data_IF_287270218355
#
_entry.id   IF_287270218355
#
_cell.length_a   1.000
_cell.length_b   1.000
_cell.length_c   1.000
_cell.angle_alpha   90.00
_cell.angle_beta   90.00
_cell.angle_gamma   90.00
#
_symmetry.space_group_name_H-M   'P 1'
#
loop_
_entity.id
_entity.type
_entity.pdbx_description
1 polymer ?
#
# COMPACT_ATOMS: atom_id res chain seq x y z
N UNK A 1 -7.18 14.05 -18.64
CA UNK A 1 -6.39 14.82 -20.32
C UNK A 1 -6.92 16.57 -20.31
N UNK A 2 -5.45 16.56 -20.80
CA UNK A 2 -5.57 18.41 -21.24
C UNK A 2 -5.72 17.90 -23.05
N UNK A 3 -6.66 18.88 -23.70
CA UNK A 3 -6.90 18.69 -24.96
C UNK A 3 -6.38 20.57 -25.68
N UNK A 4 -5.65 20.57 -26.34
CA UNK A 4 -5.34 21.96 -26.55
C UNK A 4 -6.87 22.42 -27.29
N UNK A 5 -7.59 23.92 -27.54
CA UNK A 5 -7.89 24.90 -28.24
C UNK A 5 -8.96 24.28 -29.26
N UNK A 6 -8.09 23.78 -30.61
CA UNK A 6 -8.42 23.55 -31.67
C UNK A 6 -8.97 22.08 -31.66
N UNK A 7 -8.82 21.37 -30.62
CA UNK A 7 -9.55 19.94 -30.16
C UNK A 7 -11.17 20.15 -29.62
N UNK A 8 -11.27 21.32 -29.15
CA UNK A 8 -12.60 21.29 -28.88
C UNK A 8 -13.59 21.90 -29.55
N UNK A 9 -14.98 20.81 -29.69
CA UNK A 9 -15.95 21.08 -30.86
C UNK A 9 -16.38 23.03 -30.73
N UNK A 10 -16.41 23.26 -32.04
CA UNK A 10 -16.24 24.76 -32.11
C UNK A 10 -17.89 25.52 -31.43
N UNK A 11 -18.91 24.42 -31.01
CA UNK A 11 -19.94 24.91 -30.71
C UNK A 11 -19.63 25.41 -28.99
N UNK A 12 -18.49 25.01 -28.43
CA UNK A 12 -18.42 24.82 -26.96
C UNK A 12 -17.26 25.94 -27.06
N UNK A 13 -16.79 26.61 -28.29
CA UNK A 13 -15.36 27.86 -28.11
C UNK A 13 -16.59 28.96 -28.45
N UNK A 14 -17.89 29.20 -28.97
CA UNK A 14 -18.57 29.74 -29.20
C UNK A 14 -19.56 30.73 -27.85
N UNK A 15 -19.86 29.11 -26.86
CA UNK A 15 -20.44 29.70 -25.74
C UNK A 15 -19.06 29.91 -25.04
N UNK A 16 -18.29 29.76 -24.95
CA UNK A 16 -17.24 30.62 -23.77
C UNK A 16 -16.75 31.95 -24.43
N UNK A 17 -16.76 32.09 -25.71
CA UNK A 17 -16.54 33.56 -26.07
C UNK A 17 -17.88 34.17 -25.61
N UNK A 18 -18.42 34.18 -25.46
CA UNK A 18 -20.05 34.62 -25.03
C UNK A 18 -19.69 34.93 -23.43
N UNK A 19 -19.29 34.27 -23.16
CA UNK A 19 -18.62 34.14 -21.69
C UNK A 19 -17.87 35.15 -21.04
N UNK A 20 -16.86 36.19 -22.04
CA UNK A 20 -16.03 36.75 -21.78
C UNK A 20 -14.55 36.38 -21.08
N UNK A 21 -14.42 34.82 -21.57
CA UNK A 21 -12.96 34.31 -20.93
C UNK A 21 -11.51 34.88 -22.00
N UNK A 22 -10.50 35.22 -21.33
CA UNK A 22 -9.43 35.74 -21.55
C UNK A 22 -9.05 35.19 -22.65
N UNK A 23 -8.64 35.48 -24.19
CA UNK A 23 -7.46 34.44 -24.87
C UNK A 23 -6.45 33.46 -24.75
N UNK A 24 -5.82 34.01 -23.09
CA UNK A 24 -4.71 33.68 -22.68
C UNK A 24 -5.12 32.15 -21.42
N UNK A 25 -6.34 31.81 -22.04
CA UNK A 25 -6.93 30.28 -20.76
C UNK A 25 -6.50 29.22 -21.66
N UNK A 26 -6.04 28.33 -20.84
CA UNK A 26 -6.11 26.92 -21.11
C UNK A 26 -7.27 26.17 -20.37
N UNK A 27 -8.11 25.37 -21.38
CA UNK A 27 -9.41 24.80 -20.92
C UNK A 27 -9.34 22.99 -20.72
N UNK A 28 -9.75 22.54 -19.60
CA UNK A 28 -10.02 21.66 -19.14
C UNK A 28 -11.18 21.23 -18.97
N UNK A 29 -11.70 19.53 -19.21
CA UNK A 29 -12.49 18.94 -18.92
C UNK A 29 -12.71 17.93 -17.70
N UNK A 30 -13.45 18.69 -16.73
CA UNK A 30 -13.28 18.33 -15.35
C UNK A 30 -14.77 17.37 -15.20
N UNK A 31 -14.92 15.90 -14.57
CA UNK A 31 -15.87 15.26 -14.50
C UNK A 31 -16.51 15.48 -13.18
N UNK A 32 -17.99 16.01 -13.66
CA UNK A 32 -19.22 16.30 -12.74
C UNK A 32 -19.25 17.75 -12.65
N UNK A 33 -18.49 18.60 -13.30
CA UNK A 33 -18.45 19.98 -13.35
C UNK A 33 -18.07 20.81 -14.69
N UNK A 34 -17.84 20.19 -15.78
CA UNK A 34 -18.04 20.38 -17.30
C UNK A 34 -17.02 20.99 -17.63
N UNK A 35 -16.66 22.00 -18.62
CA UNK A 35 -15.21 22.64 -19.05
C UNK A 35 -14.85 23.66 -17.97
N UNK A 36 -13.48 23.65 -18.12
CA UNK A 36 -13.16 24.66 -16.68
C UNK A 36 -12.20 25.80 -17.81
N UNK A 37 -11.74 26.92 -17.10
CA UNK A 37 -10.31 27.22 -18.05
C UNK A 37 -9.03 28.09 -16.51
N UNK A 38 -8.58 28.10 -17.26
CA UNK A 38 -7.19 28.82 -16.36
C UNK A 38 -6.41 29.57 -17.21
N UNK A 39 -6.27 31.19 -16.70
CA UNK A 39 -5.34 31.73 -17.42
C UNK A 39 -4.16 31.39 -17.30
N UNK A 40 -2.91 31.50 -17.95
CA UNK A 40 -1.65 32.12 -18.13
C UNK A 40 -0.90 33.10 -18.26
N UNK A 41 0.52 33.01 -17.21
CA UNK A 41 0.37 34.45 -17.47
C UNK A 41 1.37 34.47 -18.76
N UNK A 42 1.59 35.79 -19.13
CA UNK A 42 2.28 35.81 -20.37
C UNK A 42 4.21 35.65 -21.00
N UNK A 43 4.47 35.61 -19.76
CA UNK A 43 5.75 34.86 -19.73
C UNK A 43 6.36 33.50 -19.96
N UNK A 44 5.08 32.47 -19.56
CA UNK A 44 5.19 30.66 -20.08
C UNK A 44 4.93 30.87 -21.69
N UNK A 45 4.62 31.80 -22.22
CA UNK A 45 3.95 31.61 -23.80
C UNK A 45 5.88 31.64 -24.20
N UNK A 46 6.18 32.71 -24.61
CA UNK A 46 7.46 33.08 -25.15
C UNK A 46 8.56 31.95 -24.87
N UNK A 47 8.13 31.19 -23.86
CA UNK A 47 9.08 30.48 -23.45
C UNK A 47 8.83 29.01 -23.95
N UNK A 48 7.59 28.59 -24.12
CA UNK A 48 7.10 27.45 -24.69
C UNK A 48 6.68 27.88 -26.68
N UNK A 49 7.22 29.11 -27.44
CA UNK A 49 7.05 29.22 -28.57
C UNK A 49 8.59 29.12 -28.94
N UNK A 50 9.61 29.38 -27.88
CA UNK A 50 11.25 29.37 -28.07
C UNK A 50 11.65 28.27 -28.42
N UNK A 51 10.81 27.56 -27.31
CA UNK A 51 11.39 25.80 -27.23
C UNK A 51 11.23 25.05 -28.72
N UNK A 52 10.09 25.24 -29.35
CA UNK A 52 9.59 24.87 -31.06
C UNK A 52 10.56 24.52 -32.25
N UNK A 53 11.42 25.73 -31.98
CA UNK A 53 12.29 25.68 -33.09
C UNK A 53 13.44 25.02 -33.01
N UNK A 54 14.14 24.58 -32.05
CA UNK A 54 15.34 23.75 -31.85
C UNK A 54 15.26 22.25 -32.20
N UNK A 55 13.80 22.00 -32.16
CA UNK A 55 13.35 20.48 -31.75
C UNK A 55 13.23 19.47 -32.82
N UNK A 56 13.75 20.40 -34.00
CA UNK A 56 14.09 19.48 -35.26
C UNK A 56 15.45 18.81 -35.93
N UNK A 57 16.11 19.22 -35.02
CA UNK A 57 18.01 18.38 -34.88
C UNK A 57 18.38 17.57 -33.66
N UNK A 58 17.37 17.94 -32.82
CA UNK A 58 17.93 16.88 -31.22
C UNK A 58 17.31 15.51 -31.39
N UNK A 59 16.32 15.21 -32.58
CA UNK A 59 15.87 13.35 -32.20
C UNK A 59 17.01 12.14 -32.69
N UNK A 60 18.15 12.81 -32.02
CA UNK A 60 19.13 11.19 -32.13
C UNK A 60 19.91 11.62 -30.72
N UNK A 61 19.94 11.57 -30.08
CA UNK A 61 20.14 11.45 -28.58
C UNK A 61 19.42 11.61 -27.19
N UNK A 62 19.41 10.47 -26.72
CA UNK A 62 18.89 9.79 -25.39
C UNK A 62 17.50 9.90 -25.01
N UNK A 63 16.30 9.57 -25.70
CA UNK A 63 15.87 8.31 -25.13
C UNK A 63 16.30 7.53 -24.30
N UNK A 64 16.55 7.87 -22.81
CA UNK A 64 16.84 6.52 -22.29
C UNK A 64 15.80 6.24 -21.60
N UNK A 65 15.29 5.09 -22.58
CA UNK A 65 14.21 4.00 -22.27
C UNK A 65 14.23 3.88 -20.22
N UNK A 66 13.34 4.29 -20.21
CA UNK A 66 12.92 4.45 -18.55
C UNK A 66 12.23 2.49 -18.39
N UNK A 67 13.74 1.94 -18.49
CA UNK A 67 13.35 0.29 -18.38
C UNK A 67 12.07 0.24 -17.35
N UNK A 68 10.87 -0.93 -17.88
CA UNK A 68 9.54 -0.89 -17.26
C UNK A 68 10.53 -2.16 -16.27
N UNK A 69 10.35 -1.92 -15.27
CA UNK A 69 10.86 -2.93 -14.18
C UNK A 69 9.89 -3.70 -13.54
N UNK A 70 10.11 -4.34 -13.73
CA UNK A 70 9.16 -5.80 -13.14
C UNK A 70 9.92 -6.28 -11.72
N UNK A 71 9.17 -6.94 -10.61
CA UNK A 71 9.31 -7.60 -9.66
C UNK A 71 9.83 -9.20 -10.22
N UNK A 72 10.90 -9.37 -10.06
CA UNK A 72 11.18 -10.54 -10.94
C UNK A 72 11.62 -11.60 -9.68
N UNK A 73 11.73 -11.32 -8.56
CA UNK A 73 11.83 -12.17 -7.59
C UNK A 73 11.56 -11.63 -5.85
N UNK A 74 10.74 -12.31 -5.20
CA UNK A 74 10.55 -12.01 -3.67
C UNK A 74 11.52 -13.34 -3.12
N UNK A 75 11.80 -12.51 -1.81
CA UNK A 75 12.69 -13.48 -0.82
C UNK A 75 14.16 -14.06 -1.22
N UNK A 76 14.71 -14.94 -0.18
CA UNK A 76 14.05 -15.66 0.97
C UNK A 76 14.19 -14.61 1.62
N UNK A 77 13.31 -15.00 2.91
CA UNK A 77 13.19 -14.04 4.34
C UNK A 77 13.13 -14.90 5.21
N UNK A 78 14.41 -13.85 6.09
CA UNK A 78 14.10 -14.99 7.77
C UNK A 78 13.00 -14.42 8.12
N UNK A 79 13.00 -14.87 9.12
CA UNK A 79 11.11 -14.81 10.25
C UNK A 79 11.89 -14.54 11.42
N UNK A 80 11.54 -13.09 12.05
CA UNK A 80 11.97 -13.22 13.21
C UNK A 80 10.75 -12.56 14.78
N UNK A 81 11.34 -13.01 15.30
CA UNK A 81 9.98 -13.10 16.63
C UNK A 81 9.52 -11.42 17.25
N UNK A 82 8.77 -10.83 17.22
CA UNK A 82 8.61 -9.43 17.45
C UNK A 82 8.39 -9.07 19.23
N UNK A 83 8.61 -8.37 19.79
CA UNK A 83 7.91 -7.99 21.04
C UNK A 83 6.18 -7.42 20.86
N UNK A 84 5.91 -7.14 20.07
CA UNK A 84 4.46 -6.77 19.63
C UNK A 84 3.28 -7.62 20.11
N UNK A 85 2.19 -6.56 20.97
CA UNK A 85 0.99 -7.20 21.55
C UNK A 85 0.34 -6.75 20.66
N UNK A 86 -0.62 -8.37 19.74
CA UNK A 86 -2.00 -7.34 19.14
C UNK A 86 -3.11 -8.49 19.98
N UNK A 87 -4.36 -7.64 19.39
CA UNK A 87 -5.88 -8.60 19.50
C UNK A 87 -6.47 -9.06 18.26
N UNK A 88 -6.64 -9.68 17.85
CA UNK A 88 -7.15 -10.54 16.68
C UNK A 88 -8.46 -9.81 17.27
N UNK A 89 -9.42 -9.32 15.79
CA UNK A 89 -11.34 -9.51 16.13
C UNK A 89 -11.39 -10.39 14.98
N UNK A 90 -11.44 -11.67 14.94
CA UNK A 90 -11.84 -12.23 14.18
C UNK A 90 -12.66 -12.38 13.06
N UNK A 91 -13.92 -11.58 13.56
CA UNK A 91 -15.10 -11.25 12.71
C UNK A 91 -15.24 -10.26 11.41
N UNK A 92 -14.02 -9.10 11.75
CA UNK A 92 -13.96 -8.40 11.00
C UNK A 92 -12.80 -8.14 10.18
N UNK A 93 -11.83 -9.12 10.62
CA UNK A 93 -10.67 -8.97 9.72
C UNK A 93 -9.62 -7.78 9.75
N UNK A 94 -10.22 -7.15 11.36
CA UNK A 94 -9.25 -6.59 12.21
C UNK A 94 -8.27 -6.90 12.96
N UNK A 95 -7.24 -6.12 13.07
CA UNK A 95 -6.70 -6.73 14.47
C UNK A 95 -6.42 -4.90 15.39
N UNK A 96 -6.44 -4.90 16.88
CA UNK A 96 -5.78 -3.91 17.42
C UNK A 96 -4.21 -4.35 18.21
N UNK A 97 -3.31 -3.41 17.93
CA UNK A 97 -1.49 -3.02 17.96
C UNK A 97 -1.45 -2.14 19.65
N UNK A 98 -0.67 -2.41 20.60
CA UNK A 98 -0.30 -1.95 21.39
C UNK A 98 0.71 -0.53 20.96
N UNK A 99 0.67 0.64 20.69
CA UNK A 99 1.74 1.49 20.31
C UNK A 99 2.59 2.06 21.11
N UNK A 100 2.04 2.24 22.65
CA UNK A 100 2.55 3.06 23.21
C UNK A 100 3.63 3.28 24.57
N UNK A 101 4.29 1.53 24.47
CA UNK A 101 5.14 1.05 25.72
C UNK A 101 6.32 0.73 25.03
N UNK A 102 6.72 0.71 23.53
CA UNK A 102 8.16 0.27 22.83
C UNK A 102 8.19 0.85 21.87
N UNK A 103 7.33 1.81 21.03
CA UNK A 103 7.85 2.39 19.63
C UNK A 103 7.64 3.94 20.80
N UNK A 104 9.06 4.27 21.25
CA UNK A 104 9.26 5.59 21.54
C UNK A 104 8.91 6.55 20.27
N UNK A 105 8.85 6.35 19.06
CA UNK A 105 9.11 6.85 18.11
C UNK A 105 7.79 7.13 17.23
N UNK A 106 6.73 6.48 18.09
CA UNK A 106 5.49 6.01 17.26
C UNK A 106 4.37 6.27 18.73
N UNK A 107 4.93 6.54 19.92
CA UNK A 107 4.12 7.12 21.07
C UNK A 107 3.31 8.48 20.79
N UNK A 108 1.88 8.01 20.76
CA UNK A 108 1.67 9.48 20.52
C UNK A 108 1.71 10.29 18.95
N UNK A 109 1.47 9.02 18.45
CA UNK A 109 1.76 9.68 17.13
C UNK A 109 0.49 9.65 15.92
N UNK A 110 -0.62 10.68 16.17
CA UNK A 110 -2.00 10.69 15.53
C UNK A 110 -2.14 10.10 14.09
N UNK A 111 -1.06 9.96 13.73
CA UNK A 111 -1.01 9.55 11.85
C UNK A 111 -0.85 7.64 12.06
N UNK A 112 -1.14 7.27 13.49
CA UNK A 112 -0.78 5.60 12.63
C UNK A 112 -1.93 5.23 13.22
N UNK A 113 -2.86 4.77 12.84
CA UNK A 113 -3.49 3.92 13.54
C UNK A 113 -3.67 2.83 14.55
N UNK A 114 -3.67 2.61 15.74
CA UNK A 114 -3.44 1.24 16.30
C UNK A 114 -4.20 0.03 15.94
N UNK A 115 -4.97 0.34 14.60
CA UNK A 115 -5.69 -0.34 14.23
C UNK A 115 -5.21 -1.17 12.82
N UNK A 116 -5.35 -2.09 12.76
CA UNK A 116 -5.01 -2.63 10.67
C UNK A 116 -5.53 -4.36 10.94
N UNK A 117 -5.32 -4.31 9.32
CA UNK A 117 -6.02 -5.78 8.43
C UNK A 117 -5.35 -6.89 8.62
N UNK A 118 -5.76 -7.99 8.86
CA UNK A 118 -5.21 -8.86 8.64
C UNK A 118 -5.49 -9.94 7.65
N UNK A 119 -5.13 -11.05 6.94
CA UNK A 119 -5.80 -12.08 6.43
C UNK A 119 -6.91 -13.02 7.24
N UNK A 120 -7.93 -13.47 6.37
CA UNK A 120 -8.73 -14.50 7.17
C UNK A 120 -7.06 -15.66 8.02
N UNK A 121 -8.00 -16.33 9.25
CA UNK A 121 -7.02 -17.25 10.05
C UNK A 121 -7.20 -18.74 8.91
N UNK A 122 -5.85 -19.18 8.63
CA UNK A 122 -5.67 -20.30 8.26
C UNK A 122 -4.85 -21.28 8.68
N UNK A 123 -4.74 -22.75 8.43
CA UNK A 123 -4.27 -23.76 9.24
C UNK A 123 -2.60 -23.70 8.52
N UNK A 124 -1.86 -23.64 9.33
CA UNK A 124 0.11 -23.89 9.24
C UNK A 124 0.11 -24.92 8.24
N UNK A 125 0.54 -24.90 7.07
CA UNK A 125 0.68 -26.77 6.20
C UNK A 125 2.25 -26.59 6.06
N UNK A 126 3.37 -26.15 6.08
CA UNK A 126 4.55 -25.90 6.28
C UNK A 126 4.82 -27.28 6.80
N UNK A 127 6.02 -27.53 6.43
CA UNK A 127 6.32 -29.47 6.97
C UNK A 127 7.41 -28.75 8.30
N UNK A 128 7.76 -29.89 9.25
CA UNK A 128 8.75 -29.71 10.08
C UNK A 128 10.08 -28.95 9.83
N UNK A 129 11.11 -28.89 8.59
CA UNK A 129 11.68 -27.99 8.59
C UNK A 129 11.59 -27.13 7.94
N UNK A 130 10.98 -27.01 6.98
CA UNK A 130 10.35 -25.74 6.30
C UNK A 130 10.06 -24.79 7.83
N UNK A 131 8.85 -25.34 8.80
CA UNK A 131 8.47 -24.50 10.10
C UNK A 131 9.58 -24.32 10.51
N UNK A 132 10.51 -24.77 11.13
CA UNK A 132 11.11 -24.54 12.05
C UNK A 132 12.78 -23.36 11.40
N UNK A 133 12.62 -23.60 10.13
CA UNK A 133 13.46 -22.08 9.16
C UNK A 133 12.53 -21.05 9.02
N UNK A 134 11.13 -21.27 8.99
CA UNK A 134 10.42 -19.86 9.53
C UNK A 134 9.93 -19.70 10.72
N UNK A 135 11.18 -20.10 11.56
CA UNK A 135 10.71 -19.72 12.75
C UNK A 135 9.29 -19.36 13.11
N UNK A 136 8.38 -20.73 12.99
CA UNK A 136 7.23 -21.00 13.35
C UNK A 136 6.65 -21.97 14.71
N UNK A 137 6.28 -21.62 15.83
CA UNK A 137 6.07 -22.30 16.77
C UNK A 137 5.94 -23.59 16.86
N UNK A 138 6.51 -24.38 17.06
CA UNK A 138 5.85 -25.96 17.08
C UNK A 138 4.46 -26.14 17.13
N UNK A 139 4.04 -25.24 18.23
CA UNK A 139 3.10 -25.91 18.79
C UNK A 139 1.56 -24.74 18.02
N UNK A 140 2.03 -23.91 17.14
CA UNK A 140 0.83 -23.46 16.21
C UNK A 140 0.38 -24.04 15.18
N UNK A 141 -1.25 -23.86 15.30
CA UNK A 141 -1.90 -24.62 14.41
C UNK A 141 -2.63 -24.20 13.51
N UNK A 142 -2.40 -22.62 13.83
CA UNK A 142 -3.03 -21.65 12.62
C UNK A 142 -2.29 -20.16 12.61
N UNK A 143 -2.39 -19.29 11.29
CA UNK A 143 -1.75 -17.91 11.58
C UNK A 143 -2.73 -17.50 10.25
N UNK A 144 -2.34 -16.14 10.17
CA UNK A 144 -2.70 -15.32 9.45
C UNK A 144 -1.38 -14.38 9.27
N UNK A 145 -1.78 -13.43 7.97
CA UNK A 145 -0.92 -12.35 7.68
C UNK A 145 -1.34 -11.09 7.99
N UNK A 146 -0.46 -10.42 8.83
CA UNK A 146 -0.94 -9.23 9.51
C UNK A 146 -0.70 -8.01 8.44
N UNK A 147 -1.40 -7.19 8.29
CA UNK A 147 -1.34 -5.81 7.51
C UNK A 147 -0.56 -4.95 8.13
N UNK A 148 0.22 -4.42 7.96
CA UNK A 148 0.89 -2.76 8.08
C UNK A 148 -0.13 -1.91 8.69
N UNK A 149 -0.31 -1.28 10.07
CA UNK A 149 -1.54 -0.41 10.46
C UNK A 149 -1.60 0.67 9.54
N UNK A 150 -2.71 1.30 9.14
CA UNK A 150 -3.23 2.39 8.40
C UNK A 150 -1.59 3.30 9.00
N UNK A 151 -1.65 4.58 8.45
CA UNK A 151 -0.82 5.87 8.45
C UNK A 151 0.27 6.19 8.58
N UNK A 152 1.18 4.88 8.15
CA UNK A 152 2.50 4.69 7.64
C UNK A 152 2.99 5.86 6.49
N UNK A 153 1.86 5.96 5.91
CA UNK A 153 2.49 7.16 4.77
C UNK A 153 1.95 8.41 4.85
N UNK A 154 1.59 8.77 6.28
CA UNK A 154 0.75 10.36 6.72
C UNK A 154 1.81 10.61 7.41
N UNK A 155 2.98 9.97 7.65
CA UNK A 155 4.03 10.52 8.57
C UNK A 155 4.90 11.98 8.39
N UNK A 156 5.56 12.52 9.19
CA UNK A 156 6.03 14.03 8.64
C UNK A 156 7.21 13.19 8.49
N UNK A 157 8.05 14.26 7.69
CA UNK A 157 9.48 13.60 7.41
C UNK A 157 10.34 13.51 8.14
N UNK A 158 10.19 13.79 9.35
CA UNK A 158 11.18 13.98 10.97
C UNK A 158 11.29 12.54 11.56
N UNK A 159 9.33 12.11 11.68
CA UNK A 159 8.97 10.59 12.06
C UNK A 159 9.20 9.60 11.19
N UNK A 160 9.52 9.89 10.18
CA UNK A 160 10.02 8.84 8.52
C UNK A 160 11.04 8.62 9.11
N UNK A 161 12.10 9.22 9.11
CA UNK A 161 14.07 9.87 9.38
C UNK A 161 14.11 8.80 10.39
N UNK A 162 13.03 9.21 11.57
CA UNK A 162 13.16 8.23 12.82
C UNK A 162 13.65 7.03 12.72
N UNK A 163 11.75 6.32 12.09
CA UNK A 163 11.85 4.86 11.81
C UNK A 163 12.30 4.35 10.79
N UNK A 164 13.53 5.31 9.98
CA UNK A 164 14.11 4.30 8.90
C UNK A 164 15.16 4.40 9.97
N UNK A 165 15.67 5.18 10.51
CA UNK A 165 16.43 4.30 11.31
C UNK A 165 16.52 3.48 12.39
N UNK A 166 15.52 2.95 12.88
CA UNK A 166 15.20 1.83 13.48
C UNK A 166 14.95 0.43 12.47
N UNK A 167 14.47 0.97 11.59
CA UNK A 167 14.25 -0.24 10.55
C UNK A 167 16.07 -0.34 10.00
N UNK A 168 16.66 0.38 9.95
CA UNK A 168 17.80 0.03 9.06
C UNK A 168 18.66 -0.55 10.59
N UNK A 169 18.18 -0.44 11.66
CA UNK A 169 18.81 -1.33 12.73
C UNK A 169 18.61 -2.71 12.80
N UNK A 170 17.56 -3.05 12.10
CA UNK A 170 16.94 -3.81 12.51
C UNK A 170 16.01 -4.14 13.43
N UNK A 171 15.35 -3.42 13.81
CA UNK A 171 14.24 -3.24 15.14
C UNK A 171 13.15 -3.97 14.24
N UNK A 172 12.85 -5.23 15.01
CA UNK A 172 11.72 -6.26 14.82
C UNK A 172 10.18 -5.99 14.79
N UNK A 173 9.90 -5.15 15.71
CA UNK A 173 8.89 -4.28 15.97
C UNK A 173 8.82 -2.92 15.50
N UNK A 174 9.24 -2.53 14.73
CA UNK A 174 9.46 -1.27 13.59
C UNK A 174 9.10 -1.87 12.56
N UNK A 175 9.79 -2.98 12.15
CA UNK A 175 9.38 -4.02 10.53
C UNK A 175 8.36 -4.49 10.72
N UNK A 176 8.08 -4.72 11.54
CA UNK A 176 6.54 -5.14 11.40
C UNK A 176 5.22 -4.58 11.24
N UNK A 177 5.77 -3.09 12.12
CA UNK A 177 5.10 -2.11 11.79
C UNK A 177 4.79 -1.57 10.16
N UNK A 178 5.88 -1.78 9.74
CA UNK A 178 6.02 -0.98 8.43
C UNK A 178 5.66 -2.07 6.99
N UNK A 179 5.89 -3.61 7.66
CA UNK A 179 6.05 -4.12 6.50
C UNK A 179 5.18 -4.88 6.60
N UNK A 180 4.37 -5.22 7.68
CA UNK A 180 3.77 -6.35 8.32
C UNK A 180 4.36 -7.59 8.68
N UNK A 181 3.49 -8.87 9.20
CA UNK A 181 3.85 -9.87 9.41
C UNK A 181 3.81 -11.59 9.77
N UNK A 182 3.85 -12.40 10.61
CA UNK A 182 2.99 -13.41 10.49
C UNK A 182 2.31 -13.36 12.29
N UNK A 183 1.21 -13.41 12.38
CA UNK A 183 0.50 -13.88 13.98
C UNK A 183 0.71 -15.41 13.67
N UNK A 184 0.67 -16.12 14.76
CA UNK A 184 0.99 -17.73 14.97
C UNK A 184 -0.16 -17.95 16.10
N UNK A 185 -0.94 -18.85 15.95
CA UNK A 185 -2.40 -19.26 16.77
C UNK A 185 -2.11 -20.85 17.42
N UNK A 186 -2.57 -21.28 18.47
CA UNK A 186 -2.76 -22.50 18.91
C UNK A 186 -4.71 -22.67 19.66
N UNK A 187 -5.09 -23.20 18.88
CA UNK A 187 -6.98 -23.19 18.91
C UNK A 187 -6.93 -24.48 20.00
N UNK A 188 -7.50 -24.14 21.26
CA UNK A 188 -7.84 -24.63 22.35
C UNK A 188 -9.09 -25.19 22.25
N UNK A 189 -9.67 -26.08 22.78
CA UNK A 189 -11.30 -26.62 22.64
C UNK A 189 -11.87 -25.19 23.00
N UNK A 190 -11.69 -24.28 23.64
CA UNK A 190 -12.69 -23.03 23.93
C UNK A 190 -12.05 -21.50 23.87
N UNK A 191 -11.01 -21.60 23.18
CA UNK A 191 -9.72 -20.59 23.31
C UNK A 191 -8.87 -20.11 22.20
N UNK A 192 -8.66 -19.14 21.60
CA UNK A 192 -7.66 -19.18 20.84
C UNK A 192 -6.09 -18.27 21.71
N UNK A 193 -4.83 -18.86 21.50
CA UNK A 193 -4.25 -18.49 22.34
C UNK A 193 -3.21 -18.58 20.99
N UNK A 194 -2.94 -17.01 20.81
CA UNK A 194 -1.63 -16.14 20.28
C UNK A 194 -0.48 -16.81 20.98
N UNK A 195 0.53 -17.30 19.94
CA UNK A 195 1.93 -17.81 20.23
C UNK A 195 2.95 -16.98 20.34
N UNK A 196 3.15 -16.46 18.64
CA UNK A 196 4.50 -15.68 18.73
C UNK A 196 3.47 -14.85 17.34
N UNK A 197 4.19 -13.66 17.14
CA UNK A 197 4.28 -12.13 16.29
C UNK A 197 5.36 -12.20 15.60
N UNK A 198 5.65 -12.37 14.21
CA UNK A 198 6.52 -12.65 13.67
C UNK A 198 6.80 -11.88 12.86
N UNK A 199 7.56 -10.75 12.22
CA UNK A 199 8.52 -9.78 10.87
C UNK A 199 9.17 -10.32 10.10
N UNK A 200 9.13 -9.98 9.14
CA UNK A 200 9.95 -9.88 7.74
C UNK A 200 11.58 -9.68 8.30
N UNK A 201 12.53 -10.45 7.85
CA UNK A 201 13.88 -9.88 7.91
C UNK A 201 15.03 -10.58 6.97
N UNK A 202 16.04 -9.30 6.35
CA UNK A 202 16.85 -10.19 5.79
C UNK A 202 17.56 -11.45 6.07
N UNK A 203 17.46 -12.14 5.39
CA UNK A 203 18.33 -13.67 5.67
C UNK A 203 18.37 -14.51 4.42
N UNK A 204 19.07 -15.12 4.48
CA UNK A 204 19.43 -16.00 3.36
C UNK A 204 18.81 -17.60 3.38
N UNK A 205 18.66 -17.70 5.06
CA UNK A 205 17.54 -18.83 5.24
C UNK A 205 15.77 -18.19 5.59
N UNK A 206 14.77 -19.13 5.64
CA UNK A 206 13.47 -19.12 6.32
C UNK A 206 12.38 -19.06 5.02
N UNK A 207 11.67 -18.31 5.48
CA UNK A 207 10.39 -18.45 4.01
C UNK A 207 11.38 -18.12 2.55
N UNK A 208 10.78 -18.76 1.60
CA UNK A 208 11.32 -18.82 0.43
C UNK A 208 9.61 -18.80 -0.65
N UNK A 209 10.47 -18.33 -1.95
CA UNK A 209 9.35 -17.88 -2.49
C UNK A 209 8.81 -18.53 -4.18
N UNK A 210 8.31 -19.19 -4.67
CA UNK A 210 8.60 -19.38 -6.33
C UNK A 210 7.47 -18.43 -6.68
N UNK A 211 8.28 -18.04 -8.00
CA UNK A 211 7.66 -17.11 -8.97
C UNK A 211 8.32 -16.12 -9.81
N UNK A 212 7.74 -15.16 -10.47
CA UNK A 212 6.51 -14.43 -10.31
C UNK A 212 5.82 -14.94 -11.34
N UNK A 213 4.66 -15.76 -11.27
CA UNK A 213 3.06 -16.82 -11.92
C UNK A 213 2.50 -15.20 -12.61
N UNK A 214 2.22 -15.34 -13.61
CA UNK A 214 1.27 -14.16 -14.26
C UNK A 214 -0.02 -14.43 -13.16
N UNK A 215 -0.48 -13.20 -13.12
CA UNK A 215 -1.93 -13.44 -12.25
C UNK A 215 -3.14 -13.37 -13.24
N UNK A 216 -4.06 -13.95 -12.82
CA UNK A 216 -5.00 -14.08 -13.28
C UNK A 216 -6.33 -12.97 -12.89
N UNK A 217 -6.18 -11.96 -14.20
CA UNK A 217 -7.08 -10.87 -13.39
C UNK A 217 -8.95 -11.30 -12.89
N UNK A 218 -9.38 -12.32 -13.78
CA UNK A 218 -10.78 -13.07 -12.97
C UNK A 218 -10.97 -13.42 -11.32
N UNK A 219 -10.11 -13.93 -11.13
CA UNK A 219 -9.88 -13.86 -9.54
C UNK A 219 -9.68 -12.83 -8.49
N UNK A 220 -9.19 -11.16 -9.12
CA UNK A 220 -9.27 -9.88 -8.41
C UNK A 220 -10.35 -9.79 -8.20
N UNK A 221 -11.47 -9.89 -8.30
CA UNK A 221 -13.01 -9.46 -7.92
C UNK A 221 -13.17 -10.37 -6.11
N UNK A 222 -12.58 -11.83 -6.43
CA UNK A 222 -13.36 -12.61 -5.12
C UNK A 222 -12.61 -11.89 -4.21
N UNK A 223 -11.27 -11.81 -4.21
CA UNK A 223 -9.76 -10.87 -2.88
C UNK A 223 -10.66 -9.87 -2.14
N UNK A 224 -10.89 -8.90 -3.60
CA UNK A 224 -11.34 -7.31 -3.80
C UNK A 224 -12.31 -7.28 -2.45
N UNK A 225 -13.66 -7.81 -3.31
CA UNK A 225 -15.01 -8.13 -2.34
C UNK A 225 -14.65 -8.57 -0.38
N UNK A 226 -13.35 -9.27 -0.46
CA UNK A 226 -13.14 -9.39 0.71
C UNK A 226 -12.50 -8.46 1.42
N UNK A 227 -12.41 -7.12 0.99
CA UNK A 227 -11.46 -6.01 1.29
C UNK A 227 -9.72 -6.54 1.55
N UNK A 228 -9.06 -7.45 0.63
CA UNK A 228 -7.74 -8.25 1.39
C UNK A 228 -6.82 -7.06 0.33
N UNK A 229 -6.98 -6.70 -0.85
CA UNK A 229 -5.85 -6.26 -1.37
C UNK A 229 -5.50 -4.49 -0.01
N UNK A 230 -4.38 -4.52 0.18
CA UNK A 230 -3.87 -3.50 0.31
C UNK A 230 -2.99 -2.38 -0.46
N UNK A 231 -3.05 -1.42 -0.29
CA UNK A 231 -1.89 -0.42 -0.28
C UNK A 231 -0.75 -0.62 -0.33
N UNK A 232 0.47 -0.70 -1.68
CA UNK A 232 1.37 -0.92 -1.24
C UNK A 232 2.17 0.30 -0.28
N UNK A 233 3.35 -0.10 0.86
CA UNK A 233 3.72 1.15 1.85
C UNK A 233 5.65 1.27 1.20
N UNK A 234 5.65 -0.07 0.95
CA UNK A 234 7.22 -0.28 0.73
C UNK A 234 8.00 0.79 -0.51
N UNK A 235 8.58 1.72 -0.47
CA UNK A 235 9.07 2.28 -1.66
C UNK A 235 9.66 2.00 -2.28
N UNK A 236 10.02 0.43 -2.59
CA UNK A 236 11.09 -0.32 -3.72
C UNK A 236 9.51 -1.00 -4.48
N UNK A 237 9.06 -1.71 -3.87
CA UNK A 237 7.45 -1.83 -4.43
C UNK A 237 7.00 -0.71 -5.59
N UNK A 238 6.74 0.33 -5.01
CA UNK A 238 6.12 1.37 -5.64
C UNK A 238 6.70 1.80 -6.90
N UNK A 239 8.19 1.83 -6.62
CA UNK A 239 9.30 2.11 -7.61
C UNK A 239 9.15 1.39 -9.06
N UNK A 240 8.87 0.32 -8.64
CA UNK A 240 8.62 -0.60 -9.52
C UNK A 240 6.96 -0.73 -10.26
N UNK A 241 6.67 0.01 -9.44
CA UNK A 241 5.08 0.13 -10.38
C UNK A 241 3.71 -0.44 -9.48
N UNK A 242 4.28 -1.15 -8.70
CA UNK A 242 2.99 -2.07 -7.38
C UNK A 242 2.42 -0.64 -6.80
N UNK A 243 0.95 -1.37 -7.03
CA UNK A 243 0.04 -0.57 -6.28
C UNK A 243 -0.67 -1.19 -5.54
N UNK A 244 -0.92 -2.20 -5.49
CA UNK A 244 -2.00 -3.08 -4.34
C UNK A 244 -1.18 -4.03 -4.58
N UNK A 245 -1.40 -5.12 -2.87
CA UNK A 245 -0.73 -6.53 -2.53
C UNK A 245 -1.83 -7.11 -1.59
N UNK A 246 -1.61 -8.63 -1.64
CA UNK A 246 -2.28 -9.23 -0.50
C UNK A 246 -2.01 -10.61 -0.19
N UNK A 247 -2.19 -11.38 0.66
CA UNK A 247 -2.20 -12.60 1.03
C UNK A 247 -2.88 -13.67 0.72
N UNK A 248 -2.85 -14.61 0.14
CA UNK A 248 -3.70 -15.90 -0.20
C UNK A 248 -3.06 -17.13 0.77
N UNK A 249 -3.96 -17.29 1.45
CA UNK A 249 -3.92 -17.93 2.25
C UNK A 249 -3.51 -19.38 1.60
N UNK A 250 -2.91 -20.47 2.51
CA UNK A 250 -2.52 -22.40 1.91
C UNK A 250 -4.31 -22.33 1.40
N UNK A 251 -3.80 -23.38 0.20
CA UNK A 251 -5.40 -24.55 -0.60
C UNK A 251 -6.20 -23.37 -0.60
N UNK A 252 -6.23 -22.09 -0.62
CA UNK A 252 -7.07 -21.22 -1.09
C UNK A 252 -8.12 -21.15 -2.21
N UNK A 253 -9.57 -20.98 -2.15
CA UNK A 253 -10.11 -21.53 -3.23
C UNK A 253 -11.02 -20.51 -3.92
N UNK A 254 -10.10 -20.06 -4.48
CA UNK A 254 -10.56 -18.73 -5.52
C UNK A 254 -11.86 -18.85 -6.81
N UNK A 255 -12.70 -18.31 -6.68
CA UNK A 255 -13.63 -18.46 -7.04
C UNK A 255 -13.46 -17.35 -8.22
N UNK A 256 -13.57 -17.57 -9.68
CA UNK A 256 -13.79 -16.52 -10.76
C UNK A 256 -14.39 -15.87 -11.22
N UNK A 257 -14.31 -14.79 -11.90
CA UNK A 257 -15.58 -13.81 -11.90
C UNK A 257 -16.33 -14.09 -13.00
N UNK A 258 -15.97 -14.68 -13.79
CA UNK A 258 -16.15 -15.32 -15.11
C UNK A 258 -17.45 -16.17 -15.01
N UNK A 259 -19.01 -16.15 -15.82
CA UNK A 259 -19.91 -17.19 -15.77
C UNK A 259 -19.83 -18.61 -15.77
N UNK A 260 -18.80 -19.00 -16.25
CA UNK A 260 -18.27 -20.45 -16.53
C UNK A 260 -17.04 -20.35 -15.69
N UNK A 261 -16.33 -19.55 -15.11
CA UNK A 261 -15.42 -19.51 -14.78
C UNK A 261 -14.49 -21.01 -13.51
N UNK A 262 -13.14 -21.42 -13.58
CA UNK A 262 -12.89 -22.25 -12.83
C UNK A 262 -13.00 -21.83 -11.23
N UNK A 263 -12.97 -22.71 -10.21
CA UNK A 263 -12.34 -22.84 -9.04
C UNK A 263 -10.56 -22.84 -9.30
N UNK A 264 -9.60 -22.15 -8.97
CA UNK A 264 -8.64 -22.51 -8.85
C UNK A 264 -8.01 -21.89 -6.93
N UNK A 265 -6.81 -23.15 -7.08
CA UNK A 265 -6.65 -23.25 -5.63
C UNK A 265 -4.71 -22.68 -5.99
N UNK A 266 -4.13 -21.59 -6.56
CA UNK A 266 -3.07 -21.06 -6.74
C UNK A 266 -1.62 -21.55 -5.79
N UNK A 267 -1.90 -21.21 -4.05
CA UNK A 267 -0.56 -21.20 -3.60
C UNK A 267 -1.06 -22.19 -2.43
N UNK A 268 -0.75 -23.56 -2.30
CA UNK A 268 -0.35 -24.55 -1.39
C UNK A 268 -0.17 -24.03 -0.33
N UNK A 269 1.06 -23.61 0.40
CA UNK A 269 1.25 -22.78 1.41
C UNK A 269 1.13 -20.78 1.61
N UNK A 270 -0.13 -20.60 0.54
CA UNK A 270 -0.38 -19.65 0.84
C UNK A 270 0.92 -18.53 -0.03
N UNK A 271 0.42 -17.29 -0.40
CA UNK A 271 1.58 -16.19 -1.14
C UNK A 271 0.98 -15.03 -1.27
N UNK A 272 2.23 -14.32 -1.83
CA UNK A 272 1.54 -12.77 -2.09
C UNK A 272 0.98 -13.02 -4.05
N UNK A 273 0.00 -11.84 -3.86
CA UNK A 273 -0.26 -11.35 -4.82
C UNK A 273 -0.06 -9.85 -5.36
N UNK A 274 0.67 -8.93 -5.92
CA UNK A 274 0.74 -8.24 -6.32
C UNK A 274 0.53 -7.59 -7.46
N UNK A 275 -0.41 -5.71 -7.85
CA UNK A 275 -1.45 -5.72 -8.76
C UNK A 275 -0.40 -4.20 -9.20
N UNK A 276 -0.01 -3.95 -10.35
CA UNK A 276 0.50 -2.44 -11.17
C UNK A 276 -0.10 -1.92 -11.53
N UNK A 277 -2.14 -2.03 -11.48
CA UNK A 277 -2.41 -0.89 -11.85
C UNK A 277 -3.98 -1.28 -10.84
N UNK A 278 -4.86 -1.06 -11.38
CA UNK A 278 -6.18 -0.78 -10.08
C UNK A 278 -6.93 -2.01 -10.03
N UNK A 279 -7.51 -2.33 -9.19
CA UNK A 279 -8.35 -3.91 -8.85
C UNK A 279 -9.27 -3.91 -10.38
N UNK A 280 -9.49 -3.05 -11.09
CA UNK A 280 -10.45 -3.01 -12.24
C UNK A 280 -9.54 -3.30 -13.66
N UNK A 281 -8.49 -3.15 -13.83
CA UNK A 281 -8.09 -2.76 -14.82
C UNK A 281 -6.90 -4.07 -14.82
N UNK A 282 -6.47 -4.97 -15.41
CA UNK A 282 -5.86 -5.92 -15.35
C UNK A 282 -4.75 -5.37 -15.90
N UNK A 283 -3.39 -5.72 -15.51
CA UNK A 283 -1.71 -5.04 -15.80
C UNK A 283 -1.07 -6.38 -16.48
N UNK A 284 -0.02 -6.39 -17.31
CA UNK A 284 0.37 -7.49 -17.83
C UNK A 284 1.35 -8.03 -16.50
N UNK A 285 1.56 -6.94 -15.64
CA UNK A 285 3.05 -7.35 -14.85
C UNK A 285 2.16 -7.69 -13.51
N UNK A 286 0.66 -8.01 -13.41
CA UNK A 286 0.03 -8.54 -12.31
C UNK A 286 0.54 -10.02 -12.52
N UNK A 287 1.22 -10.18 -10.92
CA UNK A 287 1.81 -11.54 -10.67
C UNK A 287 1.52 -11.85 -9.16
N UNK A 288 1.94 -13.20 -8.94
CA UNK A 288 1.88 -14.16 -7.27
C UNK A 288 2.90 -14.47 -7.10
N UNK A 289 3.39 -14.75 -6.30
CA UNK A 289 4.85 -15.37 -5.34
C UNK A 289 4.39 -16.48 -4.37
N UNK A 290 4.55 -17.87 -4.93
CA UNK A 290 4.21 -18.79 -3.66
C UNK A 290 4.81 -19.49 -2.73
N UNK A 291 4.68 -19.49 -1.22
CA UNK A 291 5.40 -20.26 -0.29
C UNK A 291 6.13 -21.38 -0.80
N UNK A 292 6.89 -21.64 -0.95
CA UNK A 292 7.52 -23.24 -1.11
C UNK A 292 8.37 -23.44 -0.10
N UNK A 293 8.32 -25.03 0.56
CA UNK A 293 8.91 -25.67 0.92
C UNK A 293 10.83 -25.69 0.50
N UNK A 294 11.98 -25.45 1.45
CA UNK A 294 13.01 -24.96 1.38
C UNK A 294 13.33 -26.49 0.82
N UNK A 295 13.23 -27.51 -0.10
CA UNK A 295 13.65 -28.64 -0.61
C UNK A 295 14.12 -28.38 -2.08
N UNK A 296 13.47 -27.41 -2.95
CA UNK A 296 13.18 -27.55 -3.88
C UNK A 296 14.11 -26.44 -4.68
N UNK A 297 14.92 -25.62 -4.35
CA UNK A 297 15.99 -24.58 -4.93
C UNK A 297 17.04 -25.17 -5.50
N UNK A 298 17.07 -25.04 -6.64
CA UNK A 298 18.45 -25.64 -7.39
C UNK A 298 18.83 -24.34 -7.77
N UNK A 299 20.34 -24.15 -7.11
CA UNK A 299 20.89 -22.97 -7.70
C UNK A 299 21.04 -22.13 -8.49
N UNK A 300 20.36 -20.79 -8.22
CA UNK A 300 21.32 -19.28 -9.08
C UNK A 300 20.38 -18.35 -8.85
N UNK A 301 20.33 -17.44 -8.16
CA UNK A 301 20.13 -15.70 -8.34
C UNK A 301 20.64 -15.77 -6.94
N UNK A 302 21.13 -14.09 -6.57
CA UNK A 302 21.45 -13.42 -5.30
C UNK A 302 19.77 -13.07 -5.14
N UNK A 303 19.42 -12.96 -3.70
CA UNK A 303 18.32 -12.83 -2.95
C UNK A 303 18.19 -11.60 -3.69
N UNK A 304 17.04 -11.10 -4.24
CA UNK A 304 16.69 -9.38 -4.77
C UNK A 304 15.71 -9.26 -3.79
N UNK A 305 16.14 -8.59 -2.64
CA UNK A 305 15.30 -7.82 -2.09
C UNK A 305 14.22 -6.72 -2.53
N UNK A 306 12.97 -6.33 -2.56
CA UNK A 306 12.45 -4.92 -2.14
C UNK A 306 13.02 -4.46 -1.29
N UNK A 307 14.15 -4.06 -0.74
CA UNK A 307 14.49 -3.38 0.73
C UNK A 307 16.10 -3.15 -0.13
N UNK A 308 16.16 -1.68 -1.17
CA UNK A 308 16.76 -0.93 -1.28
C UNK A 308 16.92 0.40 -0.13
N UNK A 309 15.94 0.72 0.56
CA UNK A 309 15.65 1.58 1.21
C UNK A 309 16.09 1.54 2.19
N UNK A 310 16.37 -0.20 3.25
CA UNK A 310 17.05 -0.51 4.54
C UNK A 310 18.25 -0.46 5.24
N UNK A 311 19.22 -0.44 3.81
CA UNK A 311 20.39 -0.88 3.84
C UNK A 311 21.18 0.12 2.73
N UNK A 312 21.40 1.40 3.15
CA UNK A 312 22.88 1.75 2.56
C UNK A 312 23.89 2.13 3.80
N UNK A 313 24.26 0.60 3.80
CA UNK A 313 25.64 0.31 4.97
C UNK A 313 26.53 0.19 3.37
N UNK A 314 27.38 1.52 3.08
CA UNK A 314 28.62 1.54 2.33
C UNK A 314 29.16 1.20 3.38
N UNK A 315 29.72 -0.30 3.53
CA UNK A 315 30.75 -0.81 4.00
C UNK A 315 32.16 -0.62 3.13
N UNK A 316 32.84 0.90 3.12
CA UNK A 316 33.91 1.44 3.33
C UNK A 316 34.56 0.76 4.41
N UNK A 317 35.59 -0.11 3.82
CA UNK A 317 36.72 -0.67 4.81
C UNK A 317 37.90 0.71 4.65
N UNK A 318 38.17 1.06 6.23
CA UNK A 318 39.22 1.74 6.25
C UNK A 318 40.24 1.55 5.51
N UNK A 319 40.75 3.05 5.17
CA UNK A 319 42.44 3.05 5.96
C UNK A 319 42.68 4.73 5.56
N UNK A 320 43.07 5.39 6.73
CA UNK A 320 44.08 6.69 6.71
C UNK A 320 43.67 7.88 6.44
N UNK A 321 44.78 8.39 8.03
CA UNK A 321 44.09 9.58 8.90
C UNK A 321 44.67 10.70 8.62
N UNK A 322 43.84 11.86 8.64
CA UNK A 322 44.84 12.94 9.41
C UNK A 322 43.53 14.35 10.71
N UNK A 323 44.28 14.77 11.25
CA UNK A 323 44.18 15.78 11.84
C UNK A 323 43.59 16.69 11.58
N UNK A 324 43.05 18.12 11.85
CA UNK A 324 42.70 19.10 12.50
C UNK A 324 42.01 19.83 12.56
N UNK A 325 41.29 21.21 13.79
CA UNK A 325 40.13 22.11 13.21
C UNK A 325 40.28 23.47 12.86
N UNK A 326 38.97 23.55 12.64
CA UNK A 326 38.42 24.86 12.82
C UNK A 326 37.82 25.48 12.08
N UNK A 327 36.50 26.65 13.00
CA UNK A 327 35.39 27.04 12.80
C UNK A 327 34.38 27.91 12.07
N UNK A 328 33.37 28.54 12.20
CA UNK A 328 33.00 29.42 11.79
C UNK A 328 31.73 29.26 10.30
N UNK A 329 30.22 29.02 10.70
CA UNK A 329 29.28 30.15 10.33
C UNK A 329 29.11 30.64 8.91
N UNK A 330 28.18 29.91 8.26
CA UNK A 330 26.94 30.80 7.45
C UNK A 330 25.09 30.35 7.79
N UNK A 331 24.57 30.93 7.62
CA UNK A 331 23.63 31.16 7.92
C UNK A 331 21.78 30.54 6.87
N UNK A 332 20.96 29.99 7.47
CA UNK A 332 19.68 30.14 7.15
C UNK A 332 19.21 29.99 5.37
N UNK A 333 18.82 29.35 5.48
CA UNK A 333 17.20 29.53 4.09
C UNK A 333 16.79 28.45 4.78
N UNK A 334 14.99 28.69 4.98
CA UNK A 334 13.97 27.68 5.00
C UNK A 334 13.48 27.60 3.40
N UNK A 335 12.57 26.33 3.29
CA UNK A 335 12.14 25.85 2.71
C UNK A 335 10.76 24.60 2.65
N UNK A 336 9.74 25.17 2.88
CA UNK A 336 8.63 24.13 3.46
C UNK A 336 8.31 23.09 2.73
N UNK A 337 8.29 22.00 2.96
CA UNK A 337 7.86 20.63 2.10
C UNK A 337 6.23 21.20 2.11
N UNK A 338 6.07 21.40 1.15
CA UNK A 338 4.34 21.17 0.41
C UNK A 338 3.96 19.65 0.66
N UNK A 339 2.93 19.55 1.60
CA UNK A 339 2.06 18.19 1.96
C UNK A 339 1.05 18.46 1.06
N UNK A 340 0.28 17.56 0.05
CA UNK A 340 -0.31 17.46 -0.90
C UNK A 340 -1.67 17.73 -0.33
N UNK A 341 -2.74 18.51 -0.63
CA UNK A 341 -4.07 18.91 -0.26
C UNK A 341 -5.09 16.69 -0.54
N UNK A 342 -4.36 16.31 -0.96
CA UNK A 342 -4.69 14.65 -1.37
C UNK A 342 -4.76 13.61 -1.00
N UNK A 343 -4.11 13.99 0.75
CA UNK A 343 -3.55 12.41 1.98
C UNK A 343 -4.64 13.36 3.01
N UNK A 344 -4.96 14.36 3.29
CA UNK A 344 -5.88 14.71 4.34
C UNK A 344 -7.54 14.72 3.83
N UNK A 345 -7.92 14.51 2.77
CA UNK A 345 -9.50 14.50 2.40
C UNK A 345 -9.75 12.47 1.93
N UNK A 346 -8.82 11.80 2.37
CA UNK A 346 -8.90 10.36 2.77
C UNK A 346 -10.15 10.24 3.47
N UNK A 347 -10.06 10.57 4.92
CA UNK A 347 -10.63 9.87 5.86
C UNK A 347 -11.80 10.68 6.12
N UNK A 348 -12.08 11.33 5.15
CA UNK A 348 -13.44 12.63 5.71
C UNK A 348 -14.79 11.74 5.11
N UNK A 349 -15.81 12.12 5.73
CA UNK A 349 -17.03 11.39 5.28
C UNK A 349 -17.31 11.42 4.00
N UNK A 350 -18.19 10.99 3.56
CA UNK A 350 -18.57 10.96 1.79
C UNK A 350 -19.47 11.40 1.57
N UNK A 351 -20.15 12.02 2.54
CA UNK A 351 -21.43 12.52 2.61
C UNK A 351 -21.08 14.44 3.07
N UNK A 352 -20.60 14.47 4.62
CA UNK A 352 -20.49 15.71 4.95
C UNK A 352 -19.24 16.72 4.55
N UNK A 353 -18.44 15.57 4.14
CA UNK A 353 -16.74 15.70 3.23
C UNK A 353 -15.58 16.73 4.24
N UNK A 354 -16.40 16.59 5.87
CA UNK A 354 -15.86 17.22 7.12
C UNK A 354 -15.72 16.87 8.60
N UNK A 355 -16.59 15.69 8.71
CA UNK A 355 -16.20 14.98 9.62
C UNK A 355 -15.26 13.59 9.33
N UNK A 356 -14.34 13.26 10.18
CA UNK A 356 -13.96 11.92 10.29
C UNK A 356 -14.61 10.67 9.50
N UNK A 357 -14.38 9.79 9.08
CA UNK A 357 -15.23 8.43 8.89
C UNK A 357 -14.70 7.64 10.08
N UNK A 358 -16.24 7.21 10.68
CA UNK A 358 -15.83 6.01 11.42
C UNK A 358 -16.97 5.18 11.72
N UNK A 359 -17.52 5.38 10.76
CA UNK A 359 -19.24 4.55 11.05
C UNK A 359 -18.60 3.12 9.84
N UNK A 360 -18.94 1.94 10.29
CA UNK A 360 -18.63 0.75 9.42
C UNK A 360 -20.13 0.13 9.28
N UNK A 361 -20.55 -0.13 8.04
CA UNK A 361 -21.93 -0.59 7.60
C UNK A 361 -22.19 -1.92 7.51
N UNK A 362 -22.87 -2.92 8.32
CA UNK A 362 -23.01 -3.87 8.42
C UNK A 362 -24.00 -4.76 7.90
N UNK A 363 -24.04 -5.80 6.28
CA UNK A 363 -23.06 -6.52 6.45
C UNK A 363 -22.16 -5.94 5.27
N UNK A 364 -22.26 -5.25 4.78
CA UNK A 364 -20.88 -5.06 3.47
C UNK A 364 -19.55 -4.19 3.73
N UNK A 365 -19.62 -3.86 5.24
CA UNK A 365 -18.50 -3.45 5.71
C UNK A 365 -17.46 -2.12 5.25
N UNK A 366 -18.20 -1.78 4.59
CA UNK A 366 -17.64 -0.45 3.88
C UNK A 366 -17.78 0.82 5.11
N UNK A 367 -16.41 1.92 5.31
CA UNK A 367 -16.67 3.15 6.61
C UNK A 367 -16.05 3.84 5.45
N UNK A 368 -17.31 4.98 5.12
CA UNK A 368 -17.47 5.98 4.19
C UNK A 368 -17.95 7.12 5.49
N UNK A 369 -18.53 6.99 6.30
CA UNK A 369 -19.52 7.90 6.80
C UNK A 369 -19.10 8.38 7.96
N UNK A 370 -19.33 9.65 8.61
CA UNK A 370 -18.91 9.93 10.12
C UNK A 370 -20.49 9.85 10.91
N UNK A 371 -20.68 9.41 12.08
CA UNK A 371 -21.72 9.21 12.90
C UNK A 371 -23.14 9.78 12.69
N UNK A 372 -22.80 11.05 12.55
CA UNK A 372 -24.05 11.92 12.23
C UNK A 372 -24.22 11.94 10.95
N UNK A 373 -23.65 11.52 9.77
CA UNK A 373 -24.55 11.40 8.41
C UNK A 373 -24.70 9.68 9.02
N UNK A 374 -24.24 8.76 9.27
CA UNK A 374 -24.62 7.77 9.26
C UNK A 374 -25.98 7.65 9.98
N UNK A 375 -26.13 8.15 11.49
CA UNK A 375 -27.40 8.18 12.19
C UNK A 375 -28.38 8.72 11.10
N UNK A 376 -28.29 10.04 9.97
CA UNK A 376 -29.06 10.28 9.15
C UNK A 376 -29.69 9.43 8.05
N UNK A 377 -28.73 8.72 7.83
CA UNK A 377 -29.23 7.71 6.60
C UNK A 377 -30.00 6.59 7.12
N UNK A 378 -29.50 6.46 8.70
CA UNK A 378 -30.52 5.28 9.30
C UNK A 378 -32.22 5.48 9.85
N UNK A 379 -32.12 6.86 9.86
CA UNK A 379 -33.55 7.52 9.96
C UNK A 379 -33.97 7.66 8.92
N UNK A 380 -33.58 7.16 7.33
CA UNK A 380 -34.34 6.95 6.04
C UNK A 380 -35.03 5.56 6.16
N UNK A 381 -36.01 5.83 4.92
CA UNK A 381 -36.74 4.97 4.90
C UNK A 381 -36.12 3.68 4.05
N UNK A 382 -34.62 3.74 3.13
CA UNK A 382 -33.86 3.26 2.66
C UNK A 382 -32.72 2.60 3.30
N UNK A 383 -32.55 2.16 4.67
CA UNK A 383 -30.72 2.39 5.11
C UNK A 383 -29.73 1.27 4.37
N UNK A 384 -29.32 2.16 3.43
CA UNK A 384 -28.23 1.29 2.44
C UNK A 384 -27.07 2.03 2.37
N UNK A 385 -26.17 1.37 2.30
CA UNK A 385 -24.41 1.90 2.37
C UNK A 385 -24.64 3.20 0.90
N UNK A 386 -23.92 4.16 0.86
CA UNK A 386 -23.70 5.08 0.37
C UNK A 386 -22.78 4.33 -0.84
N UNK A 387 -21.81 3.66 -0.49
CA UNK A 387 -20.54 3.32 -1.24
C UNK A 387 -21.40 1.92 -2.15
N UNK A 388 -22.13 1.03 -1.88
CA UNK A 388 -22.64 -0.41 -2.47
C UNK A 388 -23.76 -0.64 -2.75
N UNK A 389 -24.92 0.71 -1.81
CA UNK A 389 -26.20 0.23 -1.93
C UNK A 389 -27.13 -0.78 -1.32
N UNK A 390 -25.60 -1.53 -0.92
CA UNK A 390 -26.29 -2.91 0.28
C UNK A 390 -27.04 -1.87 1.31
N UNK A 391 -28.24 -2.79 1.65
CA UNK A 391 -28.77 -2.69 2.47
C UNK A 391 -28.28 -3.21 3.96
N UNK A 392 -27.73 -2.00 4.83
CA UNK A 392 -27.21 -2.72 6.07
C UNK A 392 -28.37 -2.55 7.63
N UNK A 393 -27.97 -3.59 8.11
CA UNK A 393 -28.77 -3.90 9.15
C UNK A 393 -28.17 -3.11 10.54
N UNK A 394 -26.95 -3.04 10.69
CA UNK A 394 -25.99 -2.72 11.65
C UNK A 394 -25.09 -1.26 11.44
N UNK A 395 -25.40 -0.32 11.82
CA UNK A 395 -24.06 0.73 11.92
C UNK A 395 -23.09 0.74 13.38
N UNK A 396 -21.72 0.32 12.55
CA UNK A 396 -20.91 0.73 14.38
C UNK A 396 -20.20 1.65 14.17
N UNK A 397 -20.12 2.38 15.12
CA UNK A 397 -19.60 3.51 15.48
C UNK A 397 -18.73 3.27 15.77
N UNK A 398 -17.10 3.45 15.32
CA UNK A 398 -15.94 2.76 15.86
C UNK A 398 -15.29 4.43 16.74
N UNK A 399 -15.54 4.06 17.95
CA UNK A 399 -14.60 5.10 18.48
C UNK A 399 -13.20 4.71 18.41
N UNK A 400 -12.20 5.82 17.87
CA UNK A 400 -11.10 5.73 18.17
C UNK A 400 -10.43 6.35 19.66
#
# INVERSE_FOLDING_TARGET
MSRRLKDVPTCIVRELENQGIPENCVLFHKRGIGWVYRQCDSDLIHQLSQATADSSEMSAFSAQEQTERQLEHLGPFGIQETNISLSIIQESGMYTVNLNERLDALANCPEIEDVGQHAPIAPVTLNGVARDAANIPRSATHFCWVYPPAGFTQLSEKRKATINRKLARGDPDYTFLALGGFAYFRFDKYSVKTLQINCLVKADNGLHFDGPYSWQSEYTKHLSKEGRFQDVTISELIDVGIKYYCFINPNERLKSSRRNGVVWTPAPNGGFVYLYDSKQMPHKYDCYFTVVDTQMISQKNAPVMPFSIILNQQNSSSSNSNRRPWSEQHSATKSSPLVTYEAANQFKCSICFAQTVRCLFIPCKHMCTCADCANRIREQLHSVCPICRERFTEVWDIFL
#
